data_IF_705050197808
#
_entry.id   IF_705050197808
#
_cell.length_a   1.000
_cell.length_b   1.000
_cell.length_c   1.000
_cell.angle_alpha   90.00
_cell.angle_beta   90.00
_cell.angle_gamma   90.00
#
_symmetry.space_group_name_H-M   'P 1'
#
loop_
_entity.id
_entity.type
_entity.pdbx_description
1 polymer ?
#
# COMPACT_ATOMS: atom_id res chain seq x y z
N UNK A 1 -20.18 -18.12 -8.17
CA UNK A 1 -20.45 -17.60 -6.34
C UNK A 1 -19.93 -15.96 -6.94
N UNK A 2 -20.55 -14.87 -6.18
CA UNK A 2 -19.88 -13.88 -6.03
C UNK A 2 -19.49 -13.68 -4.56
N UNK A 3 -17.76 -13.76 -4.15
CA UNK A 3 -17.40 -13.63 -2.63
C UNK A 3 -17.87 -11.94 -2.63
N UNK A 4 -18.13 -12.04 -1.17
CA UNK A 4 -18.24 -10.61 -0.32
C UNK A 4 -16.97 -9.88 -0.66
N UNK A 5 -17.24 -8.78 -0.99
CA UNK A 5 -15.94 -7.37 -0.88
C UNK A 5 -15.37 -7.91 0.42
N UNK A 6 -14.54 -8.64 0.94
CA UNK A 6 -13.72 -8.54 1.92
C UNK A 6 -12.37 -7.76 1.43
N UNK A 7 -11.77 -7.03 1.90
CA UNK A 7 -10.47 -6.41 1.90
C UNK A 7 -9.74 -6.24 3.38
N UNK A 8 -8.27 -6.71 2.91
CA UNK A 8 -7.38 -6.87 4.22
C UNK A 8 -6.22 -6.11 3.41
N UNK A 9 -5.88 -4.91 4.37
CA UNK A 9 -4.46 -4.21 3.97
C UNK A 9 -4.06 -4.52 5.31
N UNK A 10 -3.02 -5.25 4.73
CA UNK A 10 -2.11 -5.76 6.38
C UNK A 10 -0.26 -5.28 5.52
N UNK A 11 0.40 -5.13 6.64
CA UNK A 11 1.86 -4.79 6.31
C UNK A 11 2.09 -4.07 5.57
N UNK A 12 1.40 -2.51 5.08
CA UNK A 12 1.91 -1.51 3.84
C UNK A 12 2.66 -0.39 4.73
N UNK A 13 2.95 0.26 4.30
CA UNK A 13 3.68 1.48 4.20
C UNK A 13 2.95 2.83 3.97
N UNK A 14 2.10 3.61 4.56
CA UNK A 14 1.17 4.53 3.81
C UNK A 14 1.79 5.81 4.24
N UNK A 15 2.27 6.20 3.10
CA UNK A 15 3.16 7.75 3.16
C UNK A 15 2.61 8.63 2.85
N UNK A 16 2.40 10.11 3.13
CA UNK A 16 2.20 11.46 2.46
C UNK A 16 0.68 11.08 1.85
N UNK A 17 0.08 10.58 2.73
CA UNK A 17 -1.33 10.43 1.87
C UNK A 17 -2.37 12.06 1.82
N UNK A 18 -1.55 12.95 1.02
CA UNK A 18 -2.70 14.10 1.76
C UNK A 18 -3.95 14.23 2.73
N UNK A 19 -4.99 14.00 2.29
CA UNK A 19 -5.85 14.19 3.25
C UNK A 19 -6.79 13.26 3.70
N UNK A 20 -6.97 11.94 2.71
CA UNK A 20 -7.20 10.52 3.10
C UNK A 20 -6.27 9.71 2.53
N UNK A 21 -5.79 8.82 3.85
CA UNK A 21 -4.98 7.29 3.83
C UNK A 21 -6.02 6.09 2.99
N UNK A 22 -6.98 6.31 3.85
CA UNK A 22 -7.91 5.36 3.51
C UNK A 22 -9.71 5.97 3.73
N UNK A 23 -10.68 5.92 2.92
CA UNK A 23 -11.82 6.65 3.23
C UNK A 23 -13.01 5.54 2.39
N UNK A 24 -14.23 6.28 2.28
CA UNK A 24 -14.80 5.47 2.06
C UNK A 24 -15.65 3.93 2.37
N UNK A 25 -15.89 2.84 2.10
CA UNK A 25 -16.57 2.01 2.70
C UNK A 25 -17.99 1.82 2.55
N UNK A 26 -18.72 2.11 2.00
CA UNK A 26 -20.01 2.25 1.65
C UNK A 26 -20.86 1.04 1.27
N UNK A 27 -21.59 0.84 1.78
CA UNK A 27 -22.26 -1.12 1.00
C UNK A 27 -22.70 -0.68 -0.54
N UNK A 28 -22.86 -1.46 -1.18
CA UNK A 28 -23.58 -1.59 -2.44
C UNK A 28 -24.76 -1.07 -1.96
N UNK A 29 -25.31 -0.40 -3.33
CA UNK A 29 -27.23 0.07 -3.69
C UNK A 29 -27.67 -1.10 -2.63
N UNK A 30 -28.97 -0.41 -2.31
CA UNK A 30 -29.82 -0.95 -1.07
C UNK A 30 -31.00 -1.85 -2.43
N UNK A 31 -31.00 -3.03 -1.87
CA UNK A 31 -31.83 -4.04 -2.18
C UNK A 31 -31.24 -5.47 -3.61
N UNK A 32 -29.62 -4.97 -3.32
CA UNK A 32 -28.69 -5.89 -3.85
C UNK A 32 -27.75 -6.53 -2.85
N UNK A 33 -28.61 -7.48 -2.05
CA UNK A 33 -27.90 -8.40 -1.32
C UNK A 33 -26.55 -9.23 -1.65
N UNK A 34 -26.60 -9.62 -2.76
CA UNK A 34 -25.59 -10.37 -3.02
C UNK A 34 -23.87 -9.36 -3.47
N UNK A 35 -23.79 -7.97 -3.06
CA UNK A 35 -22.91 -7.01 -2.92
C UNK A 35 -23.69 -6.20 -1.71
N UNK A 36 -23.95 -6.54 -0.70
CA UNK A 36 -24.66 -5.67 0.45
C UNK A 36 -23.44 -5.17 1.69
N UNK A 37 -22.40 -5.82 1.67
CA UNK A 37 -21.13 -5.28 2.73
C UNK A 37 -20.40 -4.86 2.05
N UNK A 38 -19.38 -4.35 2.97
CA UNK A 38 -17.94 -4.03 3.21
C UNK A 38 -17.45 -4.09 3.80
N UNK A 39 -16.28 -4.77 4.00
CA UNK A 39 -15.65 -5.94 5.14
C UNK A 39 -13.87 -5.11 4.79
N UNK A 40 -13.52 -5.15 5.90
CA UNK A 40 -12.31 -4.38 6.13
C UNK A 40 -11.42 -4.88 7.63
N UNK A 41 -10.53 -5.31 6.98
CA UNK A 41 -9.31 -5.55 8.28
C UNK A 41 -7.92 -4.82 7.33
N UNK A 42 -7.54 -4.07 8.84
CA UNK A 42 -6.31 -2.66 8.52
C UNK A 42 -5.78 -3.08 9.77
N UNK A 43 -4.15 -3.82 9.68
CA UNK A 43 -3.83 -4.62 10.35
C UNK A 43 -2.55 -4.55 10.07
N UNK A 44 -1.57 -3.87 11.37
CA UNK A 44 0.09 -3.63 10.57
C UNK A 44 0.59 -3.22 10.38
N UNK A 45 0.00 -2.05 9.99
CA UNK A 45 0.54 -0.77 8.43
C UNK A 45 0.62 -0.14 9.33
N UNK A 46 1.82 0.77 8.66
CA UNK A 46 2.97 1.77 9.19
C UNK A 46 2.50 3.15 8.84
N UNK A 47 2.18 4.08 9.09
CA UNK A 47 1.36 5.40 8.53
C UNK A 47 2.10 6.79 9.36
N UNK A 48 2.67 6.81 8.04
CA UNK A 48 3.94 8.43 8.42
C UNK A 48 3.23 9.32 7.52
N UNK A 49 3.14 10.10 8.17
CA UNK A 49 2.75 11.91 7.91
C UNK A 49 4.02 11.94 6.81
N UNK A 50 3.73 12.87 5.75
CA UNK A 50 4.87 13.72 4.88
C UNK A 50 3.95 14.99 4.40
N UNK A 51 5.15 15.64 3.69
CA UNK A 51 5.03 17.10 3.03
C UNK A 51 3.44 17.16 2.83
N UNK A 52 2.42 16.51 2.12
CA UNK A 52 1.13 16.52 1.32
C UNK A 52 0.51 16.42 2.13
N UNK A 53 0.64 15.70 3.67
CA UNK A 53 -0.22 15.41 4.65
C UNK A 53 -0.70 16.70 5.26
N UNK A 54 -2.19 17.33 5.03
CA UNK A 54 -3.34 18.01 5.54
C UNK A 54 -2.71 17.97 7.53
N UNK A 55 -2.21 19.08 7.89
CA UNK A 55 -1.59 19.25 9.51
C UNK A 55 -3.20 18.83 10.22
N UNK A 56 -2.43 18.61 11.38
CA UNK A 56 -3.81 18.63 13.00
C UNK A 56 -4.51 16.68 12.50
N UNK A 57 -5.60 17.19 12.43
CA UNK A 57 -6.71 15.20 12.74
C UNK A 57 -5.89 14.54 11.65
N UNK A 58 -5.76 15.40 10.50
CA UNK A 58 -5.75 14.32 9.17
C UNK A 58 -4.37 13.62 9.61
N UNK A 59 -3.25 14.17 9.72
CA UNK A 59 -2.01 13.92 10.07
C UNK A 59 -1.75 12.75 11.06
N UNK A 60 -3.08 12.13 11.49
CA UNK A 60 -2.95 10.55 12.30
C UNK A 60 -4.35 9.64 11.72
N UNK A 61 -4.80 10.21 10.87
CA UNK A 61 -5.62 9.46 10.32
C UNK A 61 -5.44 8.06 10.04
N UNK A 62 -5.98 6.98 10.05
CA UNK A 62 -5.79 5.59 9.46
C UNK A 62 -6.90 5.30 8.82
N UNK A 63 -8.06 5.78 9.19
CA UNK A 63 -9.31 5.39 8.17
C UNK A 63 -10.00 6.64 7.98
N UNK A 64 -11.40 6.95 7.45
CA UNK A 64 -12.35 7.60 7.28
C UNK A 64 -13.51 7.38 6.47
N UNK A 65 -13.95 6.10 7.68
CA UNK A 65 -15.10 5.55 7.33
C UNK A 65 -16.47 6.07 7.03
N UNK A 66 -16.97 6.04 5.45
CA UNK A 66 -18.08 7.24 5.21
C UNK A 66 -19.52 6.49 4.51
N UNK A 67 -20.83 7.10 4.37
CA UNK A 67 -21.85 6.47 4.52
C UNK A 67 -23.16 7.55 3.15
N UNK A 68 -23.57 7.06 2.53
CA UNK A 68 -23.98 7.93 1.40
C UNK A 68 -25.45 8.12 1.79
N UNK A 69 -26.22 7.41 3.10
CA UNK A 69 -27.92 7.77 3.35
C UNK A 69 -27.75 7.62 4.29
N UNK A 70 -26.61 8.07 5.53
CA UNK A 70 -26.96 8.04 7.21
C UNK A 70 -27.65 7.22 7.27
N UNK A 71 -27.71 5.60 6.82
CA UNK A 71 -28.64 4.65 8.01
C UNK A 71 -28.49 3.60 8.22
N UNK A 72 -27.43 2.54 6.86
CA UNK A 72 -27.07 1.71 7.19
C UNK A 72 -26.49 1.39 5.62
N UNK A 73 -26.07 1.82 4.96
CA UNK A 73 -24.93 1.66 3.85
C UNK A 73 -23.42 2.26 4.27
N UNK A 74 -22.94 1.86 5.47
CA UNK A 74 -21.40 1.97 6.45
C UNK A 74 -20.66 0.13 6.49
N UNK A 75 -20.07 0.08 5.76
CA UNK A 75 -19.28 -1.21 5.77
C UNK A 75 -18.69 -1.77 7.49
N UNK A 76 -17.93 -2.54 7.86
CA UNK A 76 -17.69 -3.14 9.07
C UNK A 76 -16.11 -3.07 9.02
N UNK A 77 -15.70 -2.54 10.28
CA UNK A 77 -13.87 -2.47 9.89
C UNK A 77 -13.75 -3.04 11.25
N UNK A 78 -12.28 -3.90 10.86
CA UNK A 78 -11.52 -4.16 12.00
C UNK A 78 -10.37 -3.48 11.91
N UNK A 79 -9.79 -2.67 12.63
CA UNK A 79 -8.61 -1.98 12.36
C UNK A 79 -7.91 -1.85 14.13
N UNK A 80 -6.32 -2.42 13.64
CA UNK A 80 -5.62 -2.93 14.84
C UNK A 80 -4.38 -3.12 14.45
N UNK A 81 -3.38 -2.91 15.04
CA UNK A 81 -1.92 -3.02 15.43
C UNK A 81 -1.17 -1.99 14.46
N UNK A 82 -2.05 -1.32 13.83
CA UNK A 82 -1.23 -0.08 12.76
C UNK A 82 -0.63 1.07 13.67
N UNK A 83 0.58 1.32 13.23
CA UNK A 83 1.30 2.49 14.04
C UNK A 83 1.64 3.63 13.04
N UNK A 84 1.24 4.66 14.26
CA UNK A 84 1.04 5.70 13.52
C UNK A 84 2.29 6.51 13.67
N UNK A 85 3.06 7.19 12.93
CA UNK A 85 4.33 7.50 13.80
C UNK A 85 4.51 9.22 13.94
N UNK A 86 4.82 9.30 15.22
CA UNK A 86 4.53 10.37 16.25
C UNK A 86 3.76 10.30 16.98
N UNK A 87 2.57 9.75 16.89
CA UNK A 87 1.22 9.41 17.82
C UNK A 87 1.20 8.00 18.33
N UNK A 88 1.73 8.41 19.28
CA UNK A 88 1.80 6.82 20.05
C UNK A 88 0.64 6.13 21.10
N UNK A 89 -0.46 7.46 21.37
CA UNK A 89 -1.69 6.84 21.57
C UNK A 89 -2.54 6.19 20.65
N UNK A 90 -2.61 6.83 19.10
CA UNK A 90 -3.30 6.23 18.57
C UNK A 90 -2.77 5.21 17.71
N UNK A 91 -1.45 4.96 17.84
CA UNK A 91 -0.84 3.76 17.38
C UNK A 91 -0.88 2.48 18.31
N UNK A 92 -1.46 2.59 19.80
CA UNK A 92 -1.97 1.66 20.90
C UNK A 92 -3.50 1.54 21.17
N UNK A 93 -4.46 2.39 20.73
CA UNK A 93 -5.50 2.25 20.06
C UNK A 93 -6.19 3.00 18.48
N UNK A 94 -5.82 2.68 18.24
CA UNK A 94 -6.04 2.62 16.47
C UNK A 94 -7.76 3.54 16.36
N UNK A 95 -8.58 2.90 16.96
CA UNK A 95 -9.78 4.02 17.48
C UNK A 95 -9.90 5.24 18.52
N UNK A 96 -8.52 5.06 18.96
CA UNK A 96 -8.90 6.85 19.35
C UNK A 96 -7.86 7.45 19.02
N UNK A 97 -8.72 8.18 18.06
CA UNK A 97 -8.29 9.14 16.74
C UNK A 97 -7.81 8.67 15.45
N UNK A 98 -7.84 7.41 15.23
CA UNK A 98 -7.13 7.05 14.17
C UNK A 98 -7.68 6.58 12.81
N UNK A 99 -9.31 6.40 13.18
CA UNK A 99 -10.50 6.37 12.70
C UNK A 99 -11.17 7.44 13.11
N UNK A 100 -11.55 8.35 11.95
CA UNK A 100 -11.93 9.48 11.97
C UNK A 100 -13.55 9.66 11.11
N UNK A 101 -14.60 9.29 11.71
CA UNK A 101 -16.06 9.80 10.97
C UNK A 101 -17.23 9.82 11.97
N UNK A 102 -18.25 10.59 11.31
CA UNK A 102 -19.06 10.60 11.50
C UNK A 102 -20.53 9.84 11.83
N UNK A 103 -19.82 8.43 11.46
CA UNK A 103 -20.96 7.34 12.24
C UNK A 103 -20.15 6.29 13.53
N UNK A 104 -21.33 6.27 14.45
CA UNK A 104 -21.27 6.00 15.25
C UNK A 104 -20.25 4.57 15.28
N UNK A 105 -19.56 4.34 16.38
CA UNK A 105 -18.30 2.84 16.78
C UNK A 105 -19.45 1.95 16.60
N UNK A 106 -19.72 1.92 17.43
CA UNK A 106 -21.16 0.75 17.41
C UNK A 106 -21.64 0.02 15.99
N UNK A 107 -21.67 0.34 15.50
CA UNK A 107 -22.11 0.31 13.74
C UNK A 107 -21.06 -0.05 13.33
N UNK A 108 -19.69 0.39 13.01
CA UNK A 108 -19.14 -0.22 12.02
C UNK A 108 -17.53 -0.76 12.92
N UNK A 109 -17.32 -0.77 13.98
CA UNK A 109 -16.24 -1.14 14.89
C UNK A 109 -16.64 -2.92 14.70
N UNK A 110 -15.54 -3.85 14.81
CA UNK A 110 -15.33 -5.36 14.82
C UNK A 110 -14.35 -5.45 15.76
N UNK A 111 -14.32 -6.16 16.40
CA UNK A 111 -13.73 -6.51 17.97
C UNK A 111 -12.78 -7.93 17.63
N UNK A 112 -13.04 -8.66 16.44
CA UNK A 112 -11.92 -9.75 15.77
C UNK A 112 -12.00 -9.66 14.09
N UNK A 113 -11.16 -9.59 13.71
CA UNK A 113 -11.00 -9.46 12.31
C UNK A 113 -11.89 -10.76 11.44
N UNK A 114 -12.62 -10.50 10.11
CA UNK A 114 -12.59 -11.01 9.01
C UNK A 114 -11.63 -12.35 8.69
N UNK A 115 -12.68 -13.05 8.24
CA UNK A 115 -11.80 -14.13 8.05
C UNK A 115 -10.77 -13.80 7.09
N UNK A 116 -9.78 -14.18 6.31
CA UNK A 116 -8.54 -13.54 5.10
C UNK A 116 -7.82 -14.62 5.27
N UNK A 117 -6.93 -14.30 4.03
CA UNK A 117 -5.76 -15.45 3.99
C UNK A 117 -5.23 -15.25 4.76
N UNK A 118 -4.66 -16.69 5.07
CA UNK A 118 -3.44 -16.71 6.37
C UNK A 118 -2.06 -15.78 5.91
N UNK A 119 -1.81 -14.49 6.41
CA UNK A 119 -0.29 -14.23 5.86
C UNK A 119 0.81 -14.62 7.49
N UNK A 120 1.79 -14.24 7.30
CA UNK A 120 2.66 -14.22 8.18
C UNK A 120 2.79 -12.60 8.58
N UNK A 121 2.16 -12.84 9.52
CA UNK A 121 1.95 -11.92 10.97
C UNK A 121 3.46 -11.09 11.46
N UNK A 122 3.41 -9.78 11.07
CA UNK A 122 4.78 -9.41 11.34
C UNK A 122 4.10 -7.71 12.24
N UNK A 123 5.14 -7.17 12.75
CA UNK A 123 4.75 -5.94 13.71
C UNK A 123 4.92 -4.64 12.51
N UNK A 124 3.92 -3.47 12.58
CA UNK A 124 4.07 -2.82 11.53
C UNK A 124 5.39 -1.88 11.27
N UNK A 125 6.58 -2.00 12.37
CA UNK A 125 7.52 -1.76 12.46
C UNK A 125 8.74 -2.50 11.61
N UNK A 126 8.69 -3.97 11.90
CA UNK A 126 9.34 -4.68 10.79
C UNK A 126 8.57 -4.33 9.60
N UNK A 127 7.28 -4.66 9.53
CA UNK A 127 6.79 -3.97 7.55
C UNK A 127 7.36 -3.10 7.46
N UNK A 128 7.57 -1.86 7.79
CA UNK A 128 8.16 -0.66 7.64
C UNK A 128 9.29 -0.65 7.04
N UNK A 129 10.40 -1.77 7.75
CA UNK A 129 11.82 -1.91 7.62
C UNK A 129 11.82 -2.44 6.22
N UNK A 130 11.15 -4.06 6.01
CA UNK A 130 11.07 -4.87 4.87
C UNK A 130 10.93 -3.87 3.71
N UNK A 131 9.62 -3.26 3.86
CA UNK A 131 9.26 -2.25 2.89
C UNK A 131 10.45 -1.65 1.89
N UNK A 132 11.24 -0.76 3.14
CA UNK A 132 11.91 -0.24 2.51
C UNK A 132 13.24 -0.57 2.08
N UNK A 133 13.30 -1.77 2.21
CA UNK A 133 14.31 -2.43 1.89
C UNK A 133 14.22 -3.48 0.33
N UNK A 134 12.86 -3.69 0.54
CA UNK A 134 12.79 -4.70 -0.77
C UNK A 134 11.66 -4.01 -1.62
N UNK A 135 10.78 -3.28 -1.36
CA UNK A 135 9.87 -2.35 -2.01
C UNK A 135 10.15 -1.81 -3.77
N UNK A 136 9.72 -2.24 -4.44
CA UNK A 136 10.11 -1.54 -5.78
C UNK A 136 11.34 -2.42 -6.90
N UNK A 137 11.63 -2.18 -7.55
CA UNK A 137 12.86 -3.06 -8.97
C UNK A 137 14.20 -2.53 -8.09
N UNK A 138 14.39 -3.77 -7.81
CA UNK A 138 15.98 -4.03 -6.32
C UNK A 138 17.01 -4.98 -7.38
N UNK A 139 16.13 -5.77 -8.43
CA UNK A 139 17.28 -6.26 -8.87
C UNK A 139 17.69 -5.95 -10.68
N UNK A 140 18.88 -5.93 -10.65
CA UNK A 140 19.75 -5.96 -9.67
C UNK A 140 20.01 -5.16 -9.16
N UNK A 141 19.66 -3.90 -9.72
CA UNK A 141 19.65 -2.78 -8.43
C UNK A 141 18.56 -1.81 -8.23
N UNK A 142 18.54 -1.09 -7.73
CA UNK A 142 17.06 -0.22 -7.22
C UNK A 142 17.76 0.86 -8.27
N UNK A 143 16.25 1.37 -9.29
CA UNK A 143 16.60 2.74 -10.03
C UNK A 143 16.30 4.04 -9.10
N UNK A 144 16.78 5.16 -10.09
CA UNK A 144 16.95 6.32 -9.79
C UNK A 144 15.68 6.76 -8.85
N UNK A 145 14.13 6.60 -9.26
CA UNK A 145 13.35 7.02 -8.57
C UNK A 145 12.87 6.28 -7.37
N UNK A 146 12.81 4.67 -8.00
CA UNK A 146 12.69 3.64 -6.27
C UNK A 146 13.78 4.30 -5.35
N UNK A 147 14.87 4.64 -5.65
CA UNK A 147 15.88 5.26 -4.12
C UNK A 147 15.46 6.05 -4.17
N UNK A 148 14.67 7.23 -4.77
CA UNK A 148 14.41 8.74 -4.26
C UNK A 148 13.13 8.38 -3.40
N UNK A 149 12.65 7.62 -4.03
CA UNK A 149 10.84 7.64 -3.29
C UNK A 149 11.41 6.63 -1.97
N UNK A 150 12.23 5.79 -1.86
CA UNK A 150 12.73 5.16 -0.44
C UNK A 150 13.58 6.35 0.51
N UNK A 151 14.30 6.97 -0.28
CA UNK A 151 14.89 7.79 0.39
C UNK A 151 13.92 9.27 1.44
N UNK A 152 13.02 9.37 0.30
CA UNK A 152 12.02 10.68 1.16
C UNK A 152 11.17 10.09 2.19
N UNK A 153 10.56 8.89 1.75
CA UNK A 153 9.67 8.00 2.74
C UNK A 153 10.58 7.83 4.35
N UNK A 154 11.78 7.42 3.90
CA UNK A 154 12.93 7.40 5.37
C UNK A 154 12.87 8.78 5.79
N UNK A 155 13.13 9.76 5.08
CA UNK A 155 13.66 10.98 6.02
C UNK A 155 12.37 11.68 6.38
N UNK A 156 11.03 11.52 5.75
CA UNK A 156 9.43 12.59 5.97
C UNK A 156 9.86 13.53 5.49
N UNK A 157 10.34 14.00 3.49
CA UNK A 157 10.85 14.81 2.71
C UNK A 157 10.49 14.76 1.59
N UNK A 158 10.06 15.31 0.74
CA UNK A 158 9.89 15.60 -0.52
C UNK A 158 11.19 16.40 -1.47
N UNK A 159 11.54 15.98 -2.28
CA UNK A 159 12.31 16.85 -3.11
C UNK A 159 12.13 17.40 -4.51
N UNK A 160 10.11 17.35 -4.72
CA UNK A 160 9.66 17.87 -5.83
C UNK A 160 8.24 17.84 -5.85
N UNK A 161 7.50 18.83 -6.31
CA UNK A 161 6.39 19.01 -6.34
C UNK A 161 5.63 19.45 -7.57
N UNK A 162 4.55 19.31 -7.96
CA UNK A 162 3.71 19.72 -9.31
C UNK A 162 3.51 20.99 -8.68
N UNK A 163 2.34 21.74 -9.94
CA UNK A 163 2.06 23.12 -9.60
C UNK A 163 0.87 23.59 -8.85
N UNK A 164 -0.28 22.01 -9.17
CA UNK A 164 -1.57 21.96 -8.72
C UNK A 164 -2.06 21.84 -6.84
N UNK A 165 -1.46 20.82 -6.64
CA UNK A 165 -1.38 20.62 -4.85
C UNK A 165 -1.78 21.34 -4.39
N UNK A 166 -1.10 22.33 -3.83
CA UNK A 166 -0.72 23.18 -2.86
C UNK A 166 -2.03 24.20 -3.12
N UNK A 167 -2.51 24.12 -4.54
CA UNK A 167 -3.54 25.67 -4.73
C UNK A 167 -4.64 25.14 -3.89
N UNK A 168 -4.95 23.98 -3.94
CA UNK A 168 -6.41 23.27 -3.88
C UNK A 168 -6.30 22.80 -1.50
N UNK A 169 -5.06 22.24 -1.28
CA UNK A 169 -4.62 21.63 -0.24
C UNK A 169 -4.12 22.17 0.72
N UNK A 170 -4.22 22.51 2.18
CA UNK A 170 -3.59 22.96 3.08
C UNK A 170 -2.08 21.56 3.42
N UNK A 171 -0.84 22.47 3.05
CA UNK A 171 0.19 21.08 3.85
C UNK A 171 0.60 21.65 5.10
N UNK A 172 1.76 20.91 5.84
CA UNK A 172 2.56 21.67 7.35
C UNK A 172 3.30 22.62 6.61
N UNK A 173 4.23 22.89 5.73
CA UNK A 173 5.04 23.65 5.42
C UNK A 173 5.28 23.89 3.66
N UNK A 174 4.35 25.83 3.50
CA UNK A 174 3.70 25.72 2.02
C UNK A 174 5.41 26.25 1.16
N UNK A 175 6.63 26.35 2.24
CA UNK A 175 7.87 26.83 1.60
C UNK A 175 8.15 25.50 1.00
N UNK A 176 8.38 24.37 1.35
CA UNK A 176 8.84 22.90 1.24
C UNK A 176 8.11 22.40 -0.07
N UNK A 177 8.63 21.39 -0.62
CA UNK A 177 8.06 20.59 -1.75
C UNK A 177 7.03 19.57 -0.60
N UNK A 178 6.04 19.59 -1.40
CA UNK A 178 5.28 18.57 -1.00
C UNK A 178 5.08 16.98 -1.48
N UNK A 179 5.25 16.21 -2.38
CA UNK A 179 6.07 15.06 -2.77
C UNK A 179 4.89 14.84 -3.79
N UNK A 180 3.53 15.67 -4.14
CA UNK A 180 2.79 15.51 -5.00
C UNK A 180 3.00 15.97 -6.64
N UNK A 181 3.31 15.28 -7.89
CA UNK A 181 3.79 15.69 -9.00
C UNK A 181 1.94 16.19 -10.07
N UNK A 182 2.31 16.35 -10.71
CA UNK A 182 1.07 16.45 -12.12
C UNK A 182 1.13 15.67 -12.98
N UNK A 183 3.10 15.80 -13.18
CA UNK A 183 3.32 15.15 -14.15
C UNK A 183 4.78 14.52 -14.09
N UNK A 184 5.15 13.49 -14.74
CA UNK A 184 6.45 12.97 -14.53
C UNK A 184 7.50 14.08 -15.34
N UNK A 185 6.96 14.87 -15.98
CA UNK A 185 8.04 15.98 -15.67
C UNK A 185 8.70 17.11 -14.82
N UNK A 186 7.81 17.25 -13.77
CA UNK A 186 8.07 17.80 -12.66
C UNK A 186 9.30 16.90 -11.64
N UNK A 187 9.63 15.64 -12.24
CA UNK A 187 10.52 14.97 -11.47
C UNK A 187 11.96 14.70 -12.41
N UNK A 188 12.06 15.70 -13.56
CA UNK A 188 12.74 15.29 -14.49
C UNK A 188 12.53 14.48 -15.69
N UNK A 189 11.44 14.43 -16.46
CA UNK A 189 10.91 13.15 -16.87
C UNK A 189 10.88 11.54 -16.39
N UNK A 190 11.24 10.72 -17.43
CA UNK A 190 10.99 9.29 -16.99
C UNK A 190 13.13 9.15 -17.23
N UNK A 191 13.21 7.60 -16.29
CA UNK A 191 14.58 7.62 -16.47
C UNK A 191 14.82 7.18 -17.27
N UNK A 192 16.69 7.38 -18.30
CA UNK A 192 16.80 6.45 -18.90
C UNK A 192 17.58 4.82 -18.35
N UNK A 193 16.27 4.09 -18.63
CA UNK A 193 17.12 2.80 -18.46
C UNK A 193 17.99 1.83 -19.28
N UNK A 194 18.68 2.11 -18.59
CA UNK A 194 20.15 1.34 -19.48
C UNK A 194 20.44 -0.55 -19.16
N UNK A 195 19.98 -1.16 -20.04
CA UNK A 195 19.69 -2.48 -20.60
C UNK A 195 20.79 -3.22 -20.79
N UNK A 196 21.36 -4.01 -20.03
CA UNK A 196 22.43 -5.40 -20.17
C UNK A 196 21.90 -6.17 -21.58
N UNK A 197 22.48 -6.87 -22.34
CA UNK A 197 21.79 -7.77 -22.91
C UNK A 197 21.24 -8.64 -22.30
N UNK A 198 20.10 -9.58 -22.93
CA UNK A 198 19.77 -10.69 -22.08
C UNK A 198 20.53 -11.59 -22.07
N UNK A 199 20.58 -12.50 -20.98
CA UNK A 199 21.19 -13.62 -20.48
C UNK A 199 20.77 -13.98 -21.47
N UNK A 200 21.89 -15.57 -21.42
CA UNK A 200 21.40 -16.45 -22.80
C UNK A 200 20.26 -17.67 -22.21
N UNK A 201 19.45 -17.86 -23.56
CA UNK A 201 18.58 -18.55 -23.32
C UNK A 201 18.40 -19.35 -24.43
N UNK A 202 19.02 -20.89 -24.35
CA UNK A 202 19.30 -21.18 -25.65
C UNK A 202 17.94 -21.68 -26.20
N UNK A 203 16.77 -22.48 -25.51
CA UNK A 203 15.53 -22.56 -26.09
C UNK A 203 14.24 -21.78 -26.25
N UNK A 204 14.96 -20.79 -25.77
CA UNK A 204 13.92 -19.55 -25.79
C UNK A 204 12.76 -19.24 -25.23
N UNK A 205 12.26 -20.43 -23.90
CA UNK A 205 11.09 -20.25 -23.27
C UNK A 205 11.41 -19.74 -22.42
N UNK A 206 11.96 -18.34 -21.98
CA UNK A 206 12.34 -17.22 -21.19
C UNK A 206 12.84 -17.50 -19.69
N UNK A 207 13.63 -18.63 -19.68
CA UNK A 207 14.25 -18.96 -18.56
C UNK A 207 15.75 -19.16 -18.79
N UNK A 208 16.57 -18.22 -17.74
CA UNK A 208 17.98 -18.11 -18.44
C UNK A 208 18.51 -19.48 -18.19
N UNK A 209 19.58 -19.88 -19.21
CA UNK A 209 20.24 -21.08 -19.28
C UNK A 209 21.03 -21.40 -17.76
N UNK A 210 21.63 -20.36 -17.21
CA UNK A 210 22.72 -20.00 -15.61
C UNK A 210 21.41 -20.56 -14.86
N UNK A 211 20.03 -20.19 -15.04
CA UNK A 211 18.97 -20.26 -14.25
C UNK A 211 18.60 -21.52 -14.23
N UNK A 212 18.53 -22.24 -14.76
CA UNK A 212 17.91 -23.49 -15.43
C UNK A 212 18.85 -24.39 -14.76
N UNK A 213 20.15 -24.16 -15.23
CA UNK A 213 21.30 -25.30 -14.81
C UNK A 213 21.53 -25.35 -12.87
N UNK A 214 21.00 -23.79 -12.41
CA UNK A 214 21.01 -24.09 -11.29
C UNK A 214 20.01 -24.72 -10.50
N UNK A 215 18.91 -24.63 -10.75
CA UNK A 215 17.27 -25.56 -10.71
C UNK A 215 17.31 -26.64 -11.02
N UNK A 216 18.56 -27.30 -11.58
CA UNK A 216 18.16 -29.01 -12.54
C UNK A 216 17.27 -29.03 -13.46
N UNK A 217 17.36 -27.95 -14.50
CA UNK A 217 16.78 -28.45 -15.21
C UNK A 217 17.34 -27.75 -17.05
N UNK A 218 16.66 -28.60 -18.06
CA UNK A 218 17.88 -28.76 -19.25
C UNK A 218 17.45 -27.27 -19.99
N UNK A 219 18.54 -26.07 -19.89
CA UNK A 219 18.65 -25.07 -21.08
C UNK A 219 18.42 -25.39 -22.74
N UNK A 220 18.43 -26.77 -23.19
CA UNK A 220 17.85 -26.99 -24.29
C UNK A 220 15.94 -27.78 -24.41
N UNK A 221 15.84 -27.45 -23.38
CA UNK A 221 14.34 -28.56 -23.33
C UNK A 221 13.03 -27.27 -22.35
N UNK A 222 12.43 -26.09 -23.75
CA UNK A 222 11.37 -25.91 -23.70
C UNK A 222 9.96 -26.07 -22.77
N UNK A 223 10.01 -27.61 -22.83
CA UNK A 223 8.82 -28.12 -22.24
C UNK A 223 9.37 -27.87 -20.23
N UNK A 224 10.68 -27.99 -20.58
CA UNK A 224 10.49 -27.77 -18.69
C UNK A 224 10.28 -26.64 -17.98
N UNK A 225 9.90 -25.73 -18.65
CA UNK A 225 9.13 -24.12 -18.19
C UNK A 225 7.93 -24.24 -17.53
N UNK A 226 7.58 -25.76 -17.92
CA UNK A 226 5.77 -26.54 -17.47
C UNK A 226 5.75 -27.40 -16.10
N UNK A 227 7.20 -27.59 -15.75
CA UNK A 227 7.44 -28.37 -14.31
C UNK A 227 6.57 -27.61 -13.15
N UNK A 228 5.99 -27.90 -12.37
CA UNK A 228 5.55 -27.40 -10.93
C UNK A 228 6.74 -27.72 -9.68
N UNK A 229 6.84 -26.44 -9.63
CA UNK A 229 7.96 -26.42 -8.64
C UNK A 229 7.33 -26.92 -7.35
N UNK A 230 8.26 -27.09 -5.74
CA UNK A 230 7.92 -27.88 -5.13
C UNK A 230 7.07 -26.64 -4.00
N UNK A 231 6.56 -25.81 -4.67
CA UNK A 231 5.76 -24.39 -4.36
C UNK A 231 4.34 -24.90 -4.53
N UNK A 232 4.60 -25.63 -6.16
CA UNK A 232 3.40 -25.95 -7.30
C UNK A 232 3.19 -24.88 -7.54
N UNK A 233 3.62 -24.13 -8.20
CA UNK A 233 4.08 -23.18 -9.19
C UNK A 233 4.60 -23.89 -10.74
N UNK A 234 4.30 -23.72 -11.48
CA UNK A 234 5.27 -23.19 -12.79
C UNK A 234 5.98 -22.02 -12.98
#
# INVERSE_FOLDING_TARGET
>A
HSFPTRRSSDLNVIYNWGYNSLYGGERKQPGDDRFNFSEFNIVANYYKAGPATEPGEVSYRIANPSCRNETDDFGRWYVAENVVEGYPEVSKDNWDGGVQTAISFDKIRREKPWPAMPIEQQSAEEAYKKVLEQAGAILPERDAVDTRIIREVRGGYATYEGKSYKKEHQVADPAAPCGIIDTQEDVGGWPVLESAPPPEDTDHDGMPDEWEKMRGLDPGNSDDRNLTGDDGYT
#
